data_IF_145255857755
#
_entry.id   IF_145255857755
#
_cell.length_a   1.000
_cell.length_b   1.000
_cell.length_c   1.000
_cell.angle_alpha   90.00
_cell.angle_beta   90.00
_cell.angle_gamma   90.00
#
_symmetry.space_group_name_H-M   'P 1'
#
loop_
_entity.id
_entity.type
_entity.pdbx_description
1 polymer ?
#
# COMPACT_ATOMS: atom_id res chain seq x y z
N UNK A 1 -5.53 6.37 -14.70
CA UNK A 1 -5.73 6.59 -13.07
C UNK A 1 -4.45 6.83 -12.04
N UNK A 2 -4.35 7.16 -11.13
CA UNK A 2 -3.70 7.42 -10.37
C UNK A 2 -3.37 6.67 -9.18
N UNK A 3 -2.55 5.60 -9.07
CA UNK A 3 -2.42 4.63 -8.38
C UNK A 3 -3.31 4.95 -6.81
N UNK A 4 -2.49 6.36 -6.18
CA UNK A 4 -3.25 6.84 -5.08
C UNK A 4 -4.31 7.14 -5.51
N UNK A 5 -5.24 7.26 -6.49
CA UNK A 5 -6.48 7.61 -6.72
C UNK A 5 -7.43 6.50 -6.42
N UNK A 6 -6.41 5.63 -7.03
CA UNK A 6 -7.81 4.21 -7.16
C UNK A 6 -7.98 3.69 -5.40
N UNK A 7 -6.72 3.72 -4.78
CA UNK A 7 -6.31 3.64 -3.09
C UNK A 7 -7.13 4.44 -2.72
N UNK A 8 -7.53 5.81 -2.54
CA UNK A 8 -8.61 6.70 -2.01
C UNK A 8 -9.99 6.37 -2.46
N UNK A 9 -10.18 5.94 -3.76
CA UNK A 9 -11.46 5.35 -3.50
C UNK A 9 -11.86 3.93 -3.21
N UNK A 10 -11.24 2.98 -3.23
CA UNK A 10 -11.22 1.72 -2.64
C UNK A 10 -10.56 1.70 -1.03
N UNK A 11 -11.01 2.41 0.00
CA UNK A 11 -10.09 2.37 1.23
C UNK A 11 -10.36 1.94 2.25
N UNK A 12 -11.59 1.27 2.35
CA UNK A 12 -13.10 1.17 3.22
C UNK A 12 -12.52 -0.39 2.71
N UNK A 13 -12.10 -0.95 1.58
CA UNK A 13 -12.51 -2.78 1.32
C UNK A 13 -11.26 -2.61 1.38
N UNK A 14 -10.08 -1.79 1.03
CA UNK A 14 -8.53 -2.19 1.62
C UNK A 14 -8.43 -2.29 2.82
N UNK A 15 -9.10 -1.65 3.66
CA UNK A 15 -8.74 -1.58 5.31
C UNK A 15 -9.22 -2.80 5.78
N UNK A 16 -10.60 -3.51 5.59
CA UNK A 16 -10.76 -4.61 5.40
C UNK A 16 -10.14 -5.56 5.57
N UNK A 17 -9.53 -5.71 3.91
CA UNK A 17 -8.86 -7.07 3.63
C UNK A 17 -7.23 -6.94 3.89
N UNK A 18 -6.96 -5.72 4.26
CA UNK A 18 -5.14 -5.14 4.76
C UNK A 18 -4.84 -4.68 5.54
N UNK A 19 -5.79 -4.88 6.83
CA UNK A 19 -5.77 -4.23 7.98
C UNK A 19 -3.95 -4.94 8.56
N UNK A 20 -2.80 -3.95 9.37
CA UNK A 20 -1.81 -4.63 9.70
C UNK A 20 -1.07 -4.86 8.64
N UNK A 21 -1.06 -4.65 7.16
CA UNK A 21 -0.54 -4.48 6.24
C UNK A 21 -0.06 -3.75 5.16
N UNK A 22 1.43 -3.51 4.51
CA UNK A 22 1.70 -2.28 3.70
C UNK A 22 0.87 -3.17 2.58
N UNK A 23 0.73 -2.46 1.12
CA UNK A 23 0.36 -2.83 -0.15
C UNK A 23 1.20 -2.19 -0.93
N UNK A 24 1.46 -2.49 -2.11
CA UNK A 24 2.08 -2.22 -2.93
C UNK A 24 0.70 -2.19 -3.97
N UNK A 25 0.85 -1.32 -5.04
CA UNK A 25 -0.55 -1.11 -5.92
C UNK A 25 -0.02 -0.59 -7.55
N UNK A 26 -0.11 -0.77 -8.30
CA UNK A 26 0.10 -0.45 -9.51
C UNK A 26 -0.90 -0.75 -10.73
N UNK A 27 -1.03 -0.28 -11.58
CA UNK A 27 -1.99 -0.58 -12.65
C UNK A 27 -3.42 -0.73 -12.10
N UNK A 28 -4.23 -0.01 -10.72
CA UNK A 28 -5.15 -0.32 -10.36
C UNK A 28 -5.70 -1.34 -9.66
N UNK A 29 -4.49 -2.39 -8.93
CA UNK A 29 -4.56 -3.83 -8.31
C UNK A 29 -3.63 -3.50 -7.21
N UNK A 30 -3.68 -4.42 -6.17
CA UNK A 30 -2.79 -4.94 -4.70
C UNK A 30 -2.18 -5.81 -5.55
N UNK A 31 -0.80 -6.08 -5.70
CA UNK A 31 0.19 -6.82 -6.14
C UNK A 31 0.77 -7.40 -5.21
N UNK A 32 1.31 -6.94 -4.33
CA UNK A 32 1.88 -7.43 -3.61
C UNK A 32 1.34 -6.78 -1.90
N UNK A 33 1.16 -7.54 -0.72
CA UNK A 33 1.14 -7.06 0.71
C UNK A 33 2.39 -7.50 1.51
N UNK A 34 2.69 -6.93 2.30
CA UNK A 34 3.43 -7.36 3.83
C UNK A 34 2.54 -7.32 4.86
N UNK A 35 2.66 -8.37 5.85
CA UNK A 35 2.53 -8.11 7.02
C UNK A 35 3.49 -6.90 8.21
N UNK A 36 2.52 -6.13 8.35
CA UNK A 36 3.18 -4.89 8.94
C UNK A 36 3.79 -3.94 8.33
N UNK A 37 4.27 -2.63 8.90
CA UNK A 37 4.85 -1.68 8.06
C UNK A 37 6.12 -1.99 7.48
N UNK A 38 6.82 -1.17 6.35
CA UNK A 38 7.66 -1.83 5.50
C UNK A 38 8.45 -0.35 5.76
N UNK A 39 10.05 -0.55 5.46
CA UNK A 39 10.90 0.31 5.87
C UNK A 39 10.76 1.31 3.73
N UNK A 40 10.10 2.56 3.61
CA UNK A 40 9.74 3.22 2.44
C UNK A 40 11.39 2.67 1.40
N UNK A 41 12.35 2.89 1.96
CA UNK A 41 13.40 2.43 0.82
C UNK A 41 13.02 1.05 0.13
N UNK A 42 12.97 -0.07 0.92
CA UNK A 42 13.19 -1.09 0.17
C UNK A 42 11.61 -1.23 -0.27
N UNK A 43 10.96 -0.87 0.45
CA UNK A 43 9.20 -1.09 -0.62
C UNK A 43 9.37 -0.10 -1.81
N UNK A 44 10.34 1.16 -2.22
CA UNK A 44 10.51 1.77 -3.47
C UNK A 44 11.28 0.50 -4.07
N UNK A 45 11.76 0.20 -4.10
CA UNK A 45 12.73 -0.79 -4.47
C UNK A 45 11.95 -1.75 -5.03
N UNK A 46 11.31 -2.66 -3.88
CA UNK A 46 10.78 -3.96 -4.61
C UNK A 46 9.57 -3.27 -5.67
N UNK A 47 8.97 -2.14 -5.80
CA UNK A 47 7.80 -1.53 -6.37
C UNK A 47 8.23 -1.22 -7.97
N UNK A 48 9.12 -0.61 -7.79
CA UNK A 48 10.32 -0.67 -9.31
C UNK A 48 10.85 -1.68 -10.17
N UNK A 49 11.11 -2.60 -9.20
CA UNK A 49 10.85 -3.88 -10.04
C UNK A 49 10.02 -4.85 -10.74
N UNK A 50 8.68 -4.69 -10.01
CA UNK A 50 7.45 -5.37 -10.41
C UNK A 50 6.38 -4.23 -11.13
N UNK A 51 6.63 -3.20 -10.94
CA UNK A 51 5.46 -2.19 -11.46
C UNK A 51 6.24 -1.04 -12.82
N UNK A 52 5.87 -1.18 -13.88
CA UNK A 52 6.08 -0.61 -15.13
C UNK A 52 6.63 0.86 -15.04
N UNK A 53 5.83 1.94 -14.32
CA UNK A 53 5.55 3.15 -14.62
C UNK A 53 5.03 3.53 -13.38
N UNK A 54 3.87 3.45 -12.68
CA UNK A 54 2.87 4.10 -11.94
C UNK A 54 2.45 2.91 -10.95
N UNK A 55 3.08 3.59 -9.60
CA UNK A 55 3.18 3.15 -8.26
C UNK A 55 2.60 3.98 -6.68
N UNK A 56 1.85 2.87 -6.06
CA UNK A 56 2.16 3.83 -4.80
C UNK A 56 1.77 2.87 -3.79
N UNK A 57 2.35 2.58 -2.54
CA UNK A 57 2.53 2.09 -1.31
C UNK A 57 1.65 2.59 -0.23
N UNK A 58 1.35 1.67 0.16
CA UNK A 58 0.09 2.72 1.80
C UNK A 58 0.05 1.36 2.95
N UNK A 59 0.54 1.81 4.33
CA UNK A 59 0.22 1.01 5.67
C UNK A 59 -1.65 1.11 5.92
N UNK A 60 -1.64 0.03 5.89
CA UNK A 60 -2.86 -0.01 6.92
C UNK A 60 -2.85 -0.14 8.00
N UNK A 61 -2.53 0.79 9.42
CA UNK A 61 -2.55 0.24 10.48
C UNK A 61 -4.38 -0.24 11.07
N UNK A 62 -3.61 -1.22 12.34
CA UNK A 62 -4.24 -1.66 12.86
C UNK A 62 -5.42 -0.96 13.73
N UNK A 63 -4.93 0.25 14.36
CA UNK A 63 -5.64 0.80 15.33
C UNK A 63 -4.83 2.20 14.92
N UNK A 64 -5.43 3.60 15.20
CA UNK A 64 -5.20 5.01 14.79
C UNK A 64 -3.56 4.97 15.87
N UNK A 65 -3.67 4.62 16.58
CA UNK A 65 -2.50 4.53 17.51
C UNK A 65 -1.39 4.64 16.96
N UNK A 66 -1.20 3.71 15.83
CA UNK A 66 -0.27 3.35 15.02
C UNK A 66 0.49 4.03 14.23
N UNK A 67 -0.36 5.53 13.82
CA UNK A 67 -0.40 6.61 12.82
C UNK A 67 0.62 7.69 13.88
N UNK A 68 0.98 7.25 15.35
CA UNK A 68 1.72 8.36 15.82
C UNK A 68 2.83 8.43 16.41
N UNK A 69 3.47 6.83 16.21
CA UNK A 69 5.02 6.98 16.53
C UNK A 69 5.80 6.64 15.27
#
# INVERSE_FOLDING_TARGET
MEPRNWINKHIKELRSKFIGKTIIVCDNKVIKAYGGPVDPLKINEVAREICKEKWCYTYFPESEEEYLL
#
